data_IF_533044022940
#
_entry.id   IF_533044022940
#
_cell.length_a   1.000
_cell.length_b   1.000
_cell.length_c   1.000
_cell.angle_alpha   90.00
_cell.angle_beta   90.00
_cell.angle_gamma   90.00
#
_symmetry.space_group_name_H-M   'P 1'
#
loop_
_entity.id
_entity.type
_entity.pdbx_description
1 polymer ?
#
# COMPACT_ATOMS: atom_id res chain seq x y z
N UNK A 1 -5.24 -52.13 -19.30
CA UNK A 1 -6.40 -50.95 -19.89
C UNK A 1 -6.48 -49.47 -19.12
N UNK A 2 -5.42 -49.11 -18.28
CA UNK A 2 -5.38 -48.18 -17.63
C UNK A 2 -4.92 -46.65 -18.32
N UNK A 3 -3.42 -47.00 -18.98
CA UNK A 3 -3.03 -45.38 -19.61
C UNK A 3 -3.77 -44.83 -20.77
N UNK A 4 -4.75 -45.44 -21.61
CA UNK A 4 -5.59 -44.63 -22.54
C UNK A 4 -5.64 -43.38 -22.19
N UNK A 5 -6.65 -43.72 -20.51
CA UNK A 5 -7.73 -42.18 -19.87
C UNK A 5 -6.72 -41.56 -19.21
N UNK A 6 -5.71 -42.04 -18.60
CA UNK A 6 -4.52 -40.93 -18.40
C UNK A 6 -3.95 -39.99 -19.23
N UNK A 7 -3.59 -40.59 -20.51
CA UNK A 7 -3.26 -39.73 -21.76
C UNK A 7 -4.13 -38.47 -21.89
N UNK A 8 -5.53 -39.10 -22.21
CA UNK A 8 -6.21 -38.43 -22.97
C UNK A 8 -6.43 -37.21 -21.70
N UNK A 9 -6.80 -37.11 -20.69
CA UNK A 9 -6.80 -36.28 -19.59
C UNK A 9 -5.79 -35.28 -19.23
N UNK A 10 -4.59 -35.87 -19.23
CA UNK A 10 -2.98 -34.86 -19.34
C UNK A 10 -3.23 -34.19 -20.58
N UNK A 11 -3.71 -34.48 -22.12
CA UNK A 11 -3.67 -33.72 -23.37
C UNK A 11 -4.70 -32.44 -23.29
N UNK A 12 -5.80 -33.06 -22.91
CA UNK A 12 -7.11 -31.93 -22.66
C UNK A 12 -6.50 -31.24 -21.48
N UNK A 13 -6.23 -31.10 -20.10
CA UNK A 13 -5.22 -30.92 -19.07
C UNK A 13 -4.50 -29.14 -20.19
N UNK A 14 -3.97 -29.72 -20.73
CA UNK A 14 -2.61 -28.75 -21.78
C UNK A 14 -3.36 -28.37 -22.55
N UNK A 15 -4.34 -28.37 -23.01
CA UNK A 15 -5.31 -27.91 -24.50
C UNK A 15 -6.35 -26.50 -23.49
N UNK A 16 -6.67 -27.31 -22.03
CA UNK A 16 -7.43 -26.23 -21.47
C UNK A 16 -6.04 -25.13 -20.74
N UNK A 17 -5.13 -25.04 -20.36
CA UNK A 17 -4.06 -24.47 -19.78
C UNK A 17 -4.01 -23.36 -20.67
N UNK A 18 -3.38 -23.90 -22.26
CA UNK A 18 -2.81 -23.05 -23.07
C UNK A 18 -4.17 -22.16 -23.82
N UNK A 19 -5.60 -22.70 -23.54
CA UNK A 19 -6.67 -21.77 -23.97
C UNK A 19 -6.51 -20.94 -22.80
N UNK A 20 -6.79 -21.08 -21.24
CA UNK A 20 -6.74 -20.50 -20.31
C UNK A 20 -6.15 -18.93 -20.64
N UNK A 21 -4.67 -19.54 -20.88
CA UNK A 21 -3.43 -18.29 -21.17
C UNK A 21 -3.61 -17.26 -22.34
N UNK A 22 -4.14 -17.75 -23.44
CA UNK A 22 -4.70 -17.36 -24.85
C UNK A 22 -5.77 -15.83 -25.08
N UNK A 23 -6.74 -16.75 -23.68
CA UNK A 23 -7.84 -16.05 -23.50
C UNK A 23 -7.96 -14.50 -22.89
N UNK A 24 -6.81 -15.11 -21.63
CA UNK A 24 -6.35 -13.91 -20.99
C UNK A 24 -5.63 -12.89 -21.46
N UNK A 25 -4.27 -13.03 -22.21
CA UNK A 25 -3.87 -12.67 -22.95
C UNK A 25 -4.63 -11.60 -24.04
N UNK A 26 -5.60 -11.98 -24.95
CA UNK A 26 -6.47 -11.27 -25.51
C UNK A 26 -7.15 -10.52 -24.48
N UNK A 27 -8.07 -11.11 -23.70
CA UNK A 27 -8.48 -9.81 -22.76
C UNK A 27 -7.44 -8.71 -22.02
N UNK A 28 -6.25 -8.98 -21.95
CA UNK A 28 -4.94 -7.78 -21.51
C UNK A 28 -5.09 -7.07 -22.79
N UNK A 29 -5.11 -7.56 -24.02
CA UNK A 29 -4.83 -6.21 -24.99
C UNK A 29 -5.82 -5.94 -25.44
N UNK A 30 -7.18 -6.34 -25.21
CA UNK A 30 -8.29 -5.35 -25.60
C UNK A 30 -8.88 -4.62 -24.36
N UNK A 31 -8.22 -4.84 -22.55
CA UNK A 31 -8.34 -4.39 -21.67
C UNK A 31 -7.41 -3.07 -21.69
N UNK A 32 -6.37 -3.37 -22.09
CA UNK A 32 -5.43 -1.96 -22.34
C UNK A 32 -5.89 -0.78 -23.24
N UNK A 33 -6.83 -0.87 -23.87
CA UNK A 33 -7.30 -0.11 -24.96
C UNK A 33 -8.73 0.60 -24.61
N UNK A 34 -8.86 -0.27 -23.33
CA UNK A 34 -10.99 -0.08 -23.12
C UNK A 34 -11.02 -0.33 -21.97
N UNK A 35 -10.36 -0.47 -21.05
CA UNK A 35 -10.85 -0.98 -19.77
C UNK A 35 -9.52 -1.43 -18.69
N UNK A 36 -9.05 -0.34 -17.88
CA UNK A 36 -7.98 -0.86 -17.20
C UNK A 36 -7.65 -1.43 -15.87
N UNK A 37 -8.70 -1.95 -15.37
CA UNK A 37 -9.39 -3.09 -14.91
C UNK A 37 -9.49 -4.26 -15.44
N UNK A 38 -9.59 -4.40 -16.43
CA UNK A 38 -9.82 -6.00 -17.18
C UNK A 38 -8.27 -5.90 -17.57
N UNK A 39 -8.22 -5.15 -17.94
CA UNK A 39 -5.99 -5.26 -18.34
C UNK A 39 -5.49 -5.82 -17.10
N UNK A 40 -5.47 -5.04 -15.90
CA UNK A 40 -4.92 -5.37 -14.68
C UNK A 40 -5.15 -6.42 -14.14
N UNK A 41 -6.47 -7.64 -13.99
CA UNK A 41 -7.07 -8.09 -13.64
C UNK A 41 -6.64 -9.66 -14.78
N UNK A 42 -6.52 -9.17 -16.14
CA UNK A 42 -5.83 -9.89 -16.65
C UNK A 42 -4.39 -10.71 -16.96
N UNK A 43 -3.66 -9.65 -16.20
CA UNK A 43 -2.04 -9.62 -16.14
C UNK A 43 -2.35 -10.52 -14.80
N UNK A 44 -3.06 -10.21 -13.99
CA UNK A 44 -3.13 -11.49 -12.80
C UNK A 44 -3.21 -12.63 -13.00
N UNK A 45 -4.31 -12.89 -13.94
CA UNK A 45 -4.33 -14.22 -14.40
C UNK A 45 -3.33 -15.00 -14.82
N UNK A 46 -2.54 -14.40 -16.10
CA UNK A 46 -1.42 -14.43 -16.94
C UNK A 46 -0.64 -14.68 -16.08
N UNK A 47 0.26 -13.79 -14.95
CA UNK A 47 1.01 -14.24 -13.99
C UNK A 47 0.92 -15.52 -13.13
N UNK A 48 0.03 -15.94 -12.89
CA UNK A 48 -1.06 -17.55 -12.27
C UNK A 48 -0.19 -18.52 -13.75
N UNK A 49 -0.78 -18.06 -14.51
CA UNK A 49 -0.92 -19.03 -15.86
C UNK A 49 0.97 -19.57 -16.43
N UNK A 50 0.71 -19.66 -17.60
CA UNK A 50 2.27 -20.69 -18.16
C UNK A 50 3.72 -19.59 -18.88
N UNK A 51 2.90 -18.26 -19.19
CA UNK A 51 3.36 -16.97 -19.35
C UNK A 51 4.70 -16.57 -18.26
N UNK A 52 3.98 -16.42 -16.84
CA UNK A 52 4.66 -16.39 -15.60
C UNK A 52 6.23 -17.19 -15.75
N UNK A 53 6.26 -17.96 -16.14
CA UNK A 53 7.62 -18.96 -15.99
C UNK A 53 8.85 -18.17 -16.81
N UNK A 54 8.81 -17.88 -17.94
CA UNK A 54 9.76 -16.57 -18.41
C UNK A 54 9.54 -15.19 -17.90
N UNK A 55 11.27 -15.08 -17.32
CA UNK A 55 11.27 -14.01 -16.72
C UNK A 55 10.72 -13.06 -17.15
N UNK A 56 11.27 -12.31 -18.59
CA UNK A 56 11.15 -11.33 -19.52
C UNK A 56 9.63 -11.57 -19.81
N UNK A 57 8.96 -12.43 -20.19
CA UNK A 57 7.56 -12.06 -19.71
C UNK A 57 6.21 -11.88 -19.01
N UNK A 58 7.25 -12.69 -17.83
CA UNK A 58 6.57 -12.02 -16.35
C UNK A 58 7.20 -10.31 -16.19
N UNK A 59 7.93 -10.20 -16.42
CA UNK A 59 8.24 -8.84 -16.12
C UNK A 59 8.20 -7.88 -16.80
N UNK A 60 7.38 -8.16 -17.98
CA UNK A 60 6.27 -7.55 -18.88
C UNK A 60 5.16 -7.47 -18.68
N UNK A 61 4.26 -8.37 -18.22
CA UNK A 61 3.53 -8.71 -17.73
C UNK A 61 2.81 -7.46 -16.18
N UNK A 62 3.95 -7.48 -15.49
CA UNK A 62 3.85 -7.14 -14.19
C UNK A 62 3.97 -5.52 -14.57
N UNK A 63 4.89 -5.16 -15.15
CA UNK A 63 4.72 -3.50 -15.76
C UNK A 63 3.49 -2.93 -16.56
N UNK A 64 3.07 -3.98 -17.73
CA UNK A 64 1.11 -3.65 -17.77
C UNK A 64 0.95 -3.80 -17.19
N UNK A 65 0.76 -4.40 -15.82
CA UNK A 65 -0.44 -4.43 -14.80
C UNK A 65 -0.18 -3.05 -13.69
N UNK A 66 0.93 -2.95 -13.61
CA UNK A 66 1.01 -1.32 -12.62
C UNK A 66 0.91 -0.46 -13.46
N UNK A 67 0.81 0.03 -14.80
CA UNK A 67 0.65 0.88 -15.57
C UNK A 67 -0.70 0.86 -15.73
N UNK A 68 -1.57 -0.33 -15.68
CA UNK A 68 -3.53 -0.34 -16.13
C UNK A 68 -4.11 0.15 -14.32
N UNK A 69 -2.60 -0.32 -13.39
CA UNK A 69 -2.80 0.32 -12.06
C UNK A 69 -3.09 1.88 -11.80
N UNK A 70 -2.16 2.16 -12.49
CA UNK A 70 -1.81 3.78 -12.52
C UNK A 70 -3.15 4.26 -13.50
N UNK A 71 -3.70 3.95 -14.48
CA UNK A 71 -4.93 4.61 -15.07
C UNK A 71 -6.56 4.15 -14.38
N UNK A 72 -6.06 2.73 -13.64
CA UNK A 72 -7.65 2.25 -13.13
C UNK A 72 -7.62 3.56 -11.83
N UNK A 73 -6.39 3.98 -10.55
CA UNK A 73 -6.58 4.89 -9.85
C UNK A 73 -6.64 6.55 -10.21
N UNK A 74 -6.45 6.85 -11.14
CA UNK A 74 -6.40 8.10 -11.44
C UNK A 74 -7.85 8.49 -12.49
N UNK A 75 -8.43 7.22 -13.10
CA UNK A 75 -9.78 7.78 -13.84
C UNK A 75 -10.59 7.96 -12.77
N UNK A 76 -10.57 7.39 -11.10
CA UNK A 76 -11.52 7.43 -10.13
C UNK A 76 -12.33 9.00 -10.33
N UNK A 77 -13.40 9.33 -9.96
CA UNK A 77 -14.36 10.26 -9.45
C UNK A 77 -13.60 10.81 -8.25
N UNK A 78 -13.36 11.96 -8.10
CA UNK A 78 -13.16 13.28 -7.46
C UNK A 78 -13.64 14.16 -6.53
N UNK A 79 -13.72 14.16 -5.47
CA UNK A 79 -14.55 15.22 -4.80
C UNK A 79 -15.96 14.14 -4.35
N UNK A 80 -16.53 13.12 -4.84
CA UNK A 80 -17.58 12.69 -4.51
C UNK A 80 -17.86 12.76 -3.49
N UNK A 81 -17.25 12.55 -2.04
CA UNK A 81 -17.31 12.35 -0.89
C UNK A 81 -16.47 13.91 0.02
N UNK A 82 -16.95 14.31 0.76
CA UNK A 82 -16.57 15.26 1.93
C UNK A 82 -15.66 14.77 2.58
N UNK A 83 -15.26 13.09 2.58
CA UNK A 83 -13.86 12.95 2.94
C UNK A 83 -12.95 12.35 2.13
N UNK A 84 -12.88 12.64 0.83
CA UNK A 84 -12.23 13.12 -0.43
C UNK A 84 -10.30 13.50 0.14
N UNK A 85 -9.73 12.60 0.63
CA UNK A 85 -8.34 13.25 1.15
C UNK A 85 -7.25 13.99 -0.13
N UNK A 86 -7.73 13.52 -1.15
CA UNK A 86 -7.28 14.73 -2.79
C UNK A 86 -7.77 15.95 -2.03
N UNK A 87 -9.08 16.02 -2.27
CA UNK A 87 -9.38 17.83 -2.00
C UNK A 87 -9.40 17.97 -0.61
N UNK A 88 -9.31 17.17 0.41
CA UNK A 88 -9.56 17.51 1.40
C UNK A 88 -8.16 18.02 2.00
N UNK A 89 -7.34 17.07 1.85
CA UNK A 89 -5.82 16.90 2.24
C UNK A 89 -4.40 17.55 1.20
N UNK A 90 -5.07 16.74 0.45
CA UNK A 90 -3.63 17.11 -0.33
C UNK A 90 -3.08 18.35 -1.39
N UNK A 91 -4.76 18.79 -2.31
CA UNK A 91 -4.65 19.48 -2.94
C UNK A 91 -4.37 21.35 -1.84
N UNK A 92 -4.89 21.30 -0.64
CA UNK A 92 -4.96 22.13 0.49
C UNK A 92 -3.26 22.35 0.69
N UNK A 93 -2.15 21.45 1.03
CA UNK A 93 -1.01 21.02 0.86
C UNK A 93 0.00 21.97 -0.10
N UNK A 94 -0.54 21.34 -1.03
CA UNK A 94 0.03 22.18 -2.83
C UNK A 94 0.25 23.38 -2.74
N UNK A 95 -1.92 23.82 -2.56
CA UNK A 95 -1.84 25.21 -2.57
C UNK A 95 -1.11 26.06 -1.31
N UNK A 96 -1.10 25.49 -0.55
CA UNK A 96 -0.37 26.72 0.60
C UNK A 96 1.13 26.31 0.71
N UNK A 97 1.68 25.21 -0.24
CA UNK A 97 3.34 25.35 -0.44
C UNK A 97 3.04 26.35 -1.93
N UNK A 98 2.45 26.39 -2.52
CA UNK A 98 2.60 27.41 -3.75
C UNK A 98 2.45 28.72 -3.33
N UNK A 99 2.11 29.07 -2.12
CA UNK A 99 1.65 30.71 -1.51
C UNK A 99 2.61 30.98 -0.93
N UNK A 100 2.93 29.85 -0.26
CA UNK A 100 3.95 30.34 1.15
C UNK A 100 5.33 30.65 0.95
N UNK A 101 5.64 29.00 0.16
CA UNK A 101 6.80 28.49 -0.30
C UNK A 101 7.41 28.44 1.35
N UNK A 102 7.08 27.73 2.33
CA UNK A 102 7.58 27.78 3.81
C UNK A 102 6.63 25.91 4.21
N UNK A 103 7.51 25.38 4.53
CA UNK A 103 7.49 23.86 5.28
C UNK A 103 6.25 23.94 6.08
N UNK A 104 6.74 25.07 7.46
CA UNK A 104 5.84 25.10 8.47
C UNK A 104 4.18 25.21 7.88
N UNK A 105 3.77 26.62 6.85
CA UNK A 105 2.75 26.20 6.28
C UNK A 105 1.74 25.23 5.48
N UNK A 106 2.40 24.43 5.91
CA UNK A 106 1.93 22.88 5.14
C UNK A 106 1.12 22.15 6.25
N UNK A 107 1.65 21.88 7.72
CA UNK A 107 1.21 21.64 9.13
C UNK A 107 1.48 20.58 8.93
N UNK A 108 2.57 19.92 8.36
CA UNK A 108 2.76 18.63 8.26
C UNK A 108 3.88 17.65 9.25
N UNK A 109 4.81 18.92 9.97
CA UNK A 109 5.77 18.57 10.87
C UNK A 109 6.98 18.09 10.13
N UNK A 110 7.28 17.10 10.82
CA UNK A 110 8.24 15.76 9.95
C UNK A 110 8.12 15.61 8.71
N UNK A 111 6.91 15.10 8.47
CA UNK A 111 6.61 14.36 7.15
C UNK A 111 6.42 14.95 5.93
N UNK A 112 7.62 15.69 6.05
CA UNK A 112 8.24 16.27 4.34
C UNK A 112 8.05 15.37 3.34
N UNK A 113 8.22 14.37 3.22
CA UNK A 113 8.85 13.82 1.81
C UNK A 113 7.68 14.36 0.75
N UNK A 114 6.35 14.58 0.85
CA UNK A 114 5.44 14.98 -0.06
C UNK A 114 5.76 15.85 -0.43
N UNK A 115 6.23 16.94 0.24
CA UNK A 115 6.39 18.14 0.00
C UNK A 115 7.72 18.92 -0.87
N UNK A 116 8.60 17.37 0.10
CA UNK A 116 9.53 17.67 -1.33
C UNK A 116 9.78 17.18 -2.55
N UNK A 117 8.48 16.20 -2.86
CA UNK A 117 8.42 15.07 -4.14
C UNK A 117 7.57 16.80 -4.81
N UNK A 118 6.90 17.20 -4.34
CA UNK A 118 5.91 18.28 -5.24
C UNK A 118 6.81 19.27 -5.80
N UNK A 119 7.99 19.77 -4.92
CA UNK A 119 8.45 20.81 -5.14
C UNK A 119 9.20 20.45 -6.38
N UNK A 120 9.76 19.15 -6.41
CA UNK A 120 10.66 18.63 -7.15
C UNK A 120 9.78 18.51 -8.78
N UNK A 121 8.74 18.01 -8.51
CA UNK A 121 7.81 18.04 -9.76
C UNK A 121 7.63 19.64 -10.64
N UNK A 122 7.21 20.64 -9.52
CA UNK A 122 6.70 22.15 -9.90
C UNK A 122 8.03 22.12 -10.56
N UNK A 123 9.43 21.89 -10.59
CA UNK A 123 10.26 22.65 -11.30
C UNK A 123 9.70 22.25 -13.35
N UNK A 124 9.23 21.06 -13.55
CA UNK A 124 8.99 20.51 -14.49
C UNK A 124 7.53 20.56 -15.08
N UNK A 125 6.83 20.48 -14.15
CA UNK A 125 5.61 20.46 -14.60
C UNK A 125 4.54 21.25 -13.66
N UNK A 126 3.68 21.89 -13.96
CA UNK A 126 2.50 23.27 -13.61
C UNK A 126 1.44 21.70 -13.15
N UNK A 127 1.04 21.83 -11.72
CA UNK A 127 0.19 20.96 -11.17
C UNK A 127 -0.90 21.84 -10.96
N UNK A 128 -2.24 21.83 -11.59
CA UNK A 128 -2.86 22.77 -11.37
C UNK A 128 -4.61 22.48 -10.92
N UNK A 129 -4.58 20.54 -11.14
CA UNK A 129 -6.11 20.34 -10.73
C UNK A 129 -5.58 18.37 -9.92
N UNK A 130 -6.32 18.64 -9.00
CA UNK A 130 -6.37 17.28 -8.19
C UNK A 130 -5.78 16.26 -8.70
N UNK A 131 -6.41 15.86 -10.36
CA UNK A 131 -6.63 14.44 -10.73
C UNK A 131 -4.63 14.18 -11.13
N UNK A 132 -3.96 15.59 -11.67
CA UNK A 132 -2.58 15.59 -12.15
C UNK A 132 -2.33 15.11 -11.02
N UNK A 133 -2.53 15.82 -9.81
CA UNK A 133 -1.70 15.87 -8.88
C UNK A 133 -1.72 14.23 -7.78
N UNK A 134 -2.90 13.36 -8.39
CA UNK A 134 -2.94 12.10 -8.04
C UNK A 134 -2.01 11.20 -8.95
N UNK A 135 -2.68 11.42 -10.23
CA UNK A 135 -1.08 11.19 -11.20
C UNK A 135 0.07 10.68 -10.89
N UNK A 136 1.11 11.87 -10.40
CA UNK A 136 2.10 11.87 -9.94
C UNK A 136 2.34 11.06 -8.54
N UNK A 137 1.73 11.40 -8.00
CA UNK A 137 1.68 10.80 -6.51
C UNK A 137 1.55 9.35 -6.72
N UNK A 138 0.36 8.98 -7.60
CA UNK A 138 0.21 7.13 -7.65
C UNK A 138 1.58 6.55 -8.80
N UNK A 139 2.09 7.29 -9.62
CA UNK A 139 3.22 6.94 -10.51
C UNK A 139 4.55 7.10 -10.04
N UNK A 140 4.87 7.92 -8.95
CA UNK A 140 5.36 7.62 -7.59
C UNK A 140 5.87 6.38 -6.88
N UNK A 141 4.63 5.96 -6.22
CA UNK A 141 4.54 4.95 -5.62
C UNK A 141 4.44 3.63 -6.43
N UNK A 142 4.03 3.29 -7.56
CA UNK A 142 4.07 2.55 -8.23
C UNK A 142 5.33 2.31 -8.77
N UNK A 143 6.13 3.08 -9.29
CA UNK A 143 7.53 3.14 -9.34
C UNK A 143 8.10 1.92 -8.20
N UNK A 144 8.09 2.71 -7.61
CA UNK A 144 8.98 2.54 -5.76
C UNK A 144 8.31 0.75 -5.51
N UNK A 145 6.93 0.76 -5.73
CA UNK A 145 6.24 -0.63 -5.42
C UNK A 145 7.50 -1.65 -6.42
N UNK A 146 6.98 -1.07 -8.32
CA UNK A 146 8.06 -2.12 -9.01
C UNK A 146 9.33 -2.32 -9.01
N UNK A 147 10.14 -1.12 -8.11
CA UNK A 147 11.33 -1.79 -8.05
C UNK A 147 11.67 -2.66 -7.02
N UNK A 148 10.60 -2.26 -5.47
CA UNK A 148 10.59 -3.51 -4.41
C UNK A 148 10.03 -4.89 -5.13
N UNK A 149 9.46 -4.73 -5.86
CA UNK A 149 9.24 -6.20 -6.86
C UNK A 149 10.30 -7.07 -7.09
N UNK A 150 11.06 -6.24 -8.31
CA UNK A 150 12.14 -6.91 -9.30
C UNK A 150 13.43 -7.11 -8.19
N UNK A 151 13.34 -6.42 -7.33
CA UNK A 151 14.80 -6.32 -6.50
C UNK A 151 15.21 -6.78 -5.54
N UNK A 152 14.05 -6.65 -4.90
CA UNK A 152 13.92 -7.08 -3.39
C UNK A 152 12.51 -8.59 -2.94
N UNK A 153 11.23 -8.51 -3.72
CA UNK A 153 10.23 -9.44 -3.72
C UNK A 153 10.69 -10.91 -3.97
N UNK A 154 10.96 -10.46 -5.20
CA UNK A 154 10.98 -11.54 -6.95
C UNK A 154 12.02 -12.42 -6.03
N UNK A 155 13.28 -11.79 -5.44
CA UNK A 155 14.56 -12.55 -5.10
C UNK A 155 14.63 -13.15 -4.22
N UNK A 156 13.30 -13.17 -3.06
CA UNK A 156 13.26 -13.83 -1.83
C UNK A 156 12.32 -15.02 -2.04
N UNK A 157 11.37 -15.58 -3.23
CA UNK A 157 10.52 -16.17 -3.61
C UNK A 157 11.46 -17.17 -4.62
N UNK A 158 11.02 -18.47 -4.58
CA UNK A 158 11.36 -19.45 -5.28
C UNK A 158 11.00 -19.36 -6.93
N UNK A 159 11.82 -19.41 -7.87
CA UNK A 159 12.04 -19.25 -9.32
C UNK A 159 10.51 -20.32 -9.69
N UNK A 160 10.12 -21.08 -9.22
CA UNK A 160 9.07 -21.49 -9.81
C UNK A 160 6.91 -20.68 -9.12
N UNK A 161 7.30 -20.12 -8.15
CA UNK A 161 6.18 -19.46 -7.45
C UNK A 161 6.51 -18.43 -7.69
N UNK A 162 7.14 -17.53 -8.10
CA UNK A 162 7.50 -16.62 -8.30
C UNK A 162 6.42 -15.44 -9.50
N UNK A 163 5.77 -15.93 -9.94
CA UNK A 163 4.54 -15.97 -11.04
C UNK A 163 2.92 -15.30 -10.15
N UNK A 164 2.73 -16.52 -9.16
CA UNK A 164 1.89 -16.10 -8.54
C UNK A 164 2.18 -15.36 -7.08
N UNK A 165 3.41 -15.35 -6.92
CA UNK A 165 3.80 -14.56 -5.79
C UNK A 165 3.79 -13.23 -5.96
N UNK A 166 3.96 -12.89 -7.00
CA UNK A 166 3.47 -11.33 -7.77
C UNK A 166 2.37 -11.43 -8.14
N UNK A 167 1.56 -12.29 -8.65
CA UNK A 167 0.35 -11.95 -8.81
C UNK A 167 -0.95 -11.22 -7.30
N UNK A 168 -0.46 -12.27 -6.79
CA UNK A 168 -1.04 -11.82 -5.25
C UNK A 168 -0.38 -10.76 -4.65
N UNK A 169 1.02 -10.10 -4.82
CA UNK A 169 1.56 -9.08 -4.58
C UNK A 169 0.67 -7.64 -4.55
N UNK A 170 0.12 -7.69 -5.94
CA UNK A 170 -0.35 -6.94 -7.49
C UNK A 170 -1.80 -6.88 -6.40
N UNK A 171 -2.74 -7.71 -6.36
CA UNK A 171 -4.01 -8.01 -6.10
C UNK A 171 -3.76 -7.23 -5.06
N UNK A 172 -2.96 -7.08 -3.69
CA UNK A 172 -3.05 -6.26 -2.77
C UNK A 172 -2.66 -5.09 -3.02
N UNK A 173 -2.50 -4.26 -3.89
CA UNK A 173 -2.19 -3.32 -4.21
C UNK A 173 -3.14 -2.68 -4.75
N UNK A 174 -4.35 -2.28 -3.88
CA UNK A 174 -6.05 -1.36 -3.70
C UNK A 174 -5.87 -0.50 -4.35
N UNK A 175 -6.51 -0.35 -5.50
CA UNK A 175 -7.12 1.14 -5.73
C UNK A 175 -7.78 2.02 -5.05
N UNK A 176 -8.04 1.42 -3.90
CA UNK A 176 -9.00 2.45 -3.07
C UNK A 176 -8.18 3.28 -1.90
N UNK A 177 -7.00 2.25 -1.76
CA UNK A 177 -5.85 2.96 -0.82
C UNK A 177 -4.62 3.55 -1.50
N UNK A 178 -4.52 3.44 -2.67
CA UNK A 178 -3.42 4.47 -3.88
C UNK A 178 -4.07 5.37 -4.01
N UNK A 179 -5.34 5.87 -3.85
CA UNK A 179 -5.67 6.94 -4.22
C UNK A 179 -6.39 8.17 -2.74
N UNK A 180 -6.87 7.46 -1.44
CA UNK A 180 -7.39 7.86 -0.53
C UNK A 180 -6.16 8.28 0.31
N UNK A 181 -5.54 7.35 0.40
CA UNK A 181 -3.92 7.65 1.92
C UNK A 181 -2.87 7.62 0.82
N UNK A 182 -2.54 8.84 -0.30
CA UNK A 182 -1.53 8.88 -1.07
C UNK A 182 0.14 9.18 -0.40
N UNK A 183 -0.07 9.39 0.93
CA UNK A 183 1.17 9.58 2.08
C UNK A 183 1.74 8.32 2.33
N UNK A 184 0.69 7.57 2.75
CA UNK A 184 1.04 6.23 3.44
C UNK A 184 1.85 5.17 2.43
N UNK A 185 0.78 5.54 1.63
CA UNK A 185 1.04 4.85 -0.39
C UNK A 185 2.36 5.38 -0.68
N UNK A 186 2.67 6.23 -0.79
CA UNK A 186 3.99 6.90 -1.24
C UNK A 186 5.55 6.17 -0.54
N UNK A 187 4.99 5.89 1.29
CA UNK A 187 6.06 5.11 1.91
C UNK A 187 5.94 3.67 2.15
N UNK A 188 4.88 3.02 2.06
CA UNK A 188 4.92 1.68 2.17
C UNK A 188 5.92 0.65 1.00
N UNK A 189 6.48 1.48 0.14
CA UNK A 189 7.36 0.37 -0.86
C UNK A 189 8.42 0.89 -0.25
N UNK A 190 9.43 2.08 0.47
CA UNK A 190 10.48 2.16 0.98
C UNK A 190 9.77 1.00 2.34
N UNK A 191 9.27 0.80 3.00
CA UNK A 191 9.37 0.57 4.26
C UNK A 191 9.38 -1.20 4.15
N UNK A 192 8.41 -1.50 2.46
CA UNK A 192 9.08 -2.77 2.47
C UNK A 192 10.41 -3.14 2.05
N UNK A 193 10.70 -2.49 1.06
CA UNK A 193 12.32 -2.71 1.11
C UNK A 193 12.73 -2.55 2.30
N UNK A 194 12.88 -1.42 3.99
CA UNK A 194 13.23 -1.58 4.71
C UNK A 194 12.99 -3.18 5.58
N UNK A 195 11.96 -3.79 5.97
CA UNK A 195 11.70 -4.89 6.25
C UNK A 195 12.50 -6.26 5.45
N UNK A 196 12.38 -5.79 4.23
CA UNK A 196 12.97 -6.61 3.35
C UNK A 196 14.64 -6.96 3.64
N UNK A 197 15.33 -5.84 3.75
CA UNK A 197 16.74 -5.24 4.12
C UNK A 197 17.25 -5.56 5.24
N UNK A 198 16.27 -5.51 6.40
CA UNK A 198 16.81 -5.58 7.96
C UNK A 198 17.68 -6.55 8.39
N UNK A 199 17.25 -7.77 8.01
CA UNK A 199 18.08 -9.18 8.26
C UNK A 199 19.43 -9.42 7.95
N UNK A 200 19.90 -8.53 6.71
CA UNK A 200 20.87 -8.69 5.66
C UNK A 200 21.94 -7.63 5.88
N UNK A 201 21.28 -6.68 5.94
CA UNK A 201 22.14 -5.12 6.32
C UNK A 201 21.49 -4.04 6.92
N UNK A 202 21.42 -3.93 8.14
CA UNK A 202 20.72 -3.05 8.95
C UNK A 202 20.95 -1.24 8.68
N UNK A 203 22.32 -0.94 8.11
CA UNK A 203 22.25 -0.04 7.88
C UNK A 203 21.72 0.83 6.38
N UNK A 204 21.50 0.24 5.59
CA UNK A 204 20.69 0.35 4.17
C UNK A 204 19.25 0.11 4.93
N UNK A 205 18.64 -0.72 5.79
CA UNK A 205 17.52 -0.89 6.10
C UNK A 205 16.68 0.44 6.82
N UNK A 206 18.00 1.21 7.87
CA UNK A 206 17.55 2.83 8.35
C UNK A 206 17.76 3.39 7.96
N UNK A 207 18.35 3.38 6.68
CA UNK A 207 18.15 4.69 5.59
C UNK A 207 16.79 4.50 4.85
N UNK A 208 16.20 3.58 4.52
CA UNK A 208 14.94 2.95 3.97
C UNK A 208 14.02 3.85 5.06
N UNK A 209 13.72 3.28 6.15
CA UNK A 209 12.95 3.61 7.52
C UNK A 209 12.77 4.70 7.50
N UNK A 210 14.27 5.46 7.25
CA UNK A 210 13.93 7.06 7.82
C UNK A 210 13.19 8.14 6.50
N UNK A 211 13.64 7.39 5.56
CA UNK A 211 12.70 7.70 4.10
C UNK A 211 11.41 7.56 4.20
N UNK A 212 10.74 6.37 4.37
CA UNK A 212 9.57 6.21 4.57
C UNK A 212 9.05 6.87 5.87
N UNK A 213 9.63 6.91 7.16
CA UNK A 213 9.12 7.74 7.84
C UNK A 213 8.69 9.40 7.35
N UNK A 214 9.46 9.72 6.99
CA UNK A 214 10.06 11.17 6.73
C UNK A 214 8.74 11.39 5.37
N UNK A 215 8.62 9.94 4.41
CA UNK A 215 6.90 10.51 3.83
C UNK A 215 5.86 10.35 4.63
N UNK A 216 5.42 9.71 5.62
CA UNK A 216 4.94 9.26 6.75
C UNK A 216 5.30 8.51 7.59
N UNK A 217 5.00 8.72 8.55
CA UNK A 217 5.65 8.59 10.09
C UNK A 217 4.70 7.12 10.69
N UNK A 218 3.83 6.58 10.26
CA UNK A 218 3.32 5.09 10.32
C UNK A 218 4.04 4.38 10.10
N UNK A 219 5.35 4.47 9.41
CA UNK A 219 5.69 3.79 8.66
C UNK A 219 7.33 3.12 10.05
N UNK A 220 7.17 4.32 10.57
CA UNK A 220 8.03 3.48 12.01
C UNK A 220 7.44 3.02 13.01
N UNK A 221 6.17 3.27 13.11
CA UNK A 221 5.23 2.25 14.22
C UNK A 221 5.18 0.62 13.48
N UNK A 222 4.51 0.63 12.31
CA UNK A 222 4.73 -0.30 11.64
C UNK A 222 6.32 -1.21 11.69
N UNK A 223 7.33 -0.63 11.49
CA UNK A 223 8.72 -1.33 11.85
C UNK A 223 9.20 -1.71 12.76
N UNK A 224 8.31 -0.78 13.76
CA UNK A 224 8.96 -1.06 15.29
C UNK A 224 8.15 -2.48 15.79
N UNK A 225 6.56 -2.56 14.91
CA UNK A 225 5.66 -3.36 15.21
C UNK A 225 6.27 -4.59 14.39
N UNK A 226 7.33 -4.53 13.45
CA UNK A 226 7.38 -6.00 12.89
C UNK A 226 8.51 -6.24 13.34
N UNK A 227 9.85 -5.27 13.80
CA UNK A 227 10.35 -5.63 14.88
C UNK A 227 10.34 -6.56 16.29
N UNK A 228 9.24 -6.13 17.12
CA UNK A 228 8.98 -6.34 18.28
C UNK A 228 8.19 -7.55 18.72
N UNK A 229 6.96 -7.66 17.43
CA UNK A 229 6.20 -8.28 17.61
C UNK A 229 6.57 -10.36 17.46
N UNK A 230 7.60 -10.52 16.49
CA UNK A 230 7.97 -11.75 16.79
C UNK A 230 8.58 -12.22 18.18
N UNK A 231 9.08 -11.38 18.87
CA UNK A 231 9.60 -11.47 20.05
C UNK A 231 8.62 -11.52 21.50
N UNK A 232 7.44 -11.22 21.03
CA UNK A 232 6.36 -10.90 22.27
C UNK A 232 5.46 -12.18 22.17
N UNK A 233 5.28 -12.79 23.75
CA UNK A 233 4.36 -14.28 24.15
C UNK A 233 3.53 -13.47 23.50
N UNK A 234 2.65 -14.97 23.14
CA UNK A 234 1.12 -14.32 23.08
C UNK A 234 0.10 -13.36 23.64
N UNK A 235 0.52 -13.83 25.42
CA UNK A 235 -0.41 -13.10 26.11
C UNK A 235 0.19 -11.16 26.32
N UNK A 236 1.64 -11.44 25.67
CA UNK A 236 2.10 -10.01 25.68
C UNK A 236 0.91 -9.23 24.51
N UNK A 237 0.99 -10.01 23.63
CA UNK A 237 0.55 -9.61 21.95
C UNK A 237 -1.32 -9.62 22.41
N UNK A 238 -1.48 -9.79 23.28
CA UNK A 238 -2.94 -10.13 23.69
C UNK A 238 -2.85 -8.66 24.29
N UNK A 239 -1.92 -8.24 24.99
CA UNK A 239 -1.90 -6.96 26.60
C UNK A 239 -1.77 -5.52 25.77
N UNK A 240 -0.93 -5.87 24.65
CA UNK A 240 -0.51 -4.71 23.73
C UNK A 240 -1.83 -4.47 22.53
N UNK A 241 -2.68 -5.91 22.07
CA UNK A 241 -3.77 -5.72 21.48
C UNK A 241 -4.94 -4.86 22.43
N UNK A 242 -5.43 -4.88 23.58
CA UNK A 242 -6.30 -4.34 24.35
C UNK A 242 -5.73 -3.13 24.68
N UNK A 243 -4.13 -2.92 25.01
CA UNK A 243 -4.22 -1.65 25.44
C UNK A 243 -4.18 -0.30 24.36
N UNK A 244 -3.77 -0.97 22.86
CA UNK A 244 -4.53 0.06 21.64
C UNK A 244 -5.51 -0.03 21.64
N UNK A 245 -6.73 -0.87 21.59
CA UNK A 245 -7.92 -0.83 21.73
C UNK A 245 -8.81 -0.35 22.29
N UNK A 246 -8.22 0.04 24.00
CA UNK A 246 -8.37 0.58 25.22
C UNK A 246 -8.30 2.12 24.71
N UNK A 247 -7.03 2.52 24.61
CA UNK A 247 -6.28 3.67 23.89
C UNK A 247 -7.45 4.19 22.59
N UNK A 248 -7.88 3.56 21.57
CA UNK A 248 -8.39 3.91 21.06
C UNK A 248 -10.44 4.42 20.62
N UNK A 249 -10.20 3.51 21.96
CA UNK A 249 -12.20 3.41 22.42
C UNK A 249 -11.93 4.83 23.49
N UNK A 250 -10.98 5.25 24.12
CA UNK A 250 -10.53 6.57 24.78
C UNK A 250 -11.00 7.61 24.01
N UNK A 251 -10.02 7.85 22.95
CA UNK A 251 -10.13 8.70 21.75
C UNK A 251 -11.33 8.60 21.19
N UNK A 252 -12.09 7.59 21.03
CA UNK A 252 -13.37 7.81 20.69
C UNK A 252 -14.45 8.35 21.14
N UNK A 253 -14.66 7.88 22.60
CA UNK A 253 -15.48 8.15 23.98
C UNK A 253 -15.45 9.61 24.22
N UNK A 254 -14.01 9.85 24.65
CA UNK A 254 -13.36 11.06 25.63
C UNK A 254 -12.28 11.86 24.90
N UNK A 255 -12.62 12.21 23.68
CA UNK A 255 -11.52 12.76 23.03
C UNK A 255 -10.45 14.15 23.52
N UNK A 256 -11.79 14.76 23.93
CA UNK A 256 -11.56 16.19 25.20
C UNK A 256 -10.40 15.90 26.13
N UNK A 257 -10.92 14.56 26.75
CA UNK A 257 -9.61 13.89 28.13
C UNK A 257 -8.48 13.63 27.07
N UNK A 258 -8.50 12.76 26.13
CA UNK A 258 -7.06 12.97 25.17
C UNK A 258 -6.61 13.74 24.90
N UNK A 259 -7.14 14.95 23.91
CA UNK A 259 -6.41 16.46 23.71
C UNK A 259 -6.04 16.56 24.62
N UNK A 260 -6.10 16.82 25.81
CA UNK A 260 -6.03 17.73 26.89
C UNK A 260 -4.52 16.61 28.08
N UNK A 261 -4.28 15.29 27.58
CA UNK A 261 -3.49 14.58 28.43
C UNK A 261 -2.25 15.27 27.11
N UNK A 262 -2.55 14.82 26.04
CA UNK A 262 -1.47 15.17 25.18
C UNK A 262 -0.68 16.88 24.97
N UNK A 263 -1.29 17.95 25.39
CA UNK A 263 -1.14 18.98 25.58
C UNK A 263 -0.08 19.27 27.18
N UNK A 264 -1.01 18.29 28.14
CA UNK A 264 -0.16 18.45 29.23
C UNK A 264 1.43 17.64 29.11
N UNK A 265 1.32 16.52 27.89
CA UNK A 265 2.95 16.38 28.24
C UNK A 265 3.34 17.10 26.97
N UNK A 266 3.03 18.39 26.53
CA UNK A 266 4.03 19.14 25.59
C UNK A 266 3.68 18.15 24.17
N UNK A 267 2.88 17.82 23.77
CA UNK A 267 2.82 16.92 22.35
C UNK A 267 1.40 17.55 21.74
N UNK A 268 1.58 18.88 21.56
CA UNK A 268 0.71 19.50 20.80
C UNK A 268 0.18 18.76 19.08
N UNK A 269 1.16 18.50 18.68
CA UNK A 269 0.79 18.04 17.22
C UNK A 269 0.09 16.83 17.16
N UNK A 270 0.02 15.57 18.75
CA UNK A 270 -1.13 14.56 18.35
C UNK A 270 -2.62 15.17 18.98
N UNK A 271 -2.13 16.13 19.83
CA UNK A 271 -3.75 16.86 20.12
C UNK A 271 -4.48 17.34 19.13
N UNK A 272 -3.83 18.20 18.41
CA UNK A 272 -4.28 19.06 16.67
C UNK A 272 -4.59 17.63 15.96
N UNK A 273 -4.16 16.26 15.88
CA UNK A 273 -4.63 15.48 14.78
C UNK A 273 -5.75 14.33 15.44
N UNK A 274 -5.64 14.78 16.58
CA UNK A 274 -7.11 14.35 16.93
C UNK A 274 -8.31 14.84 16.94
N UNK A 275 -8.36 16.30 17.22
CA UNK A 275 -9.02 17.66 17.15
C UNK A 275 -9.52 17.74 15.70
N UNK A 276 -8.74 17.10 14.45
CA UNK A 276 -9.11 17.18 13.29
C UNK A 276 -9.95 16.01 12.57
N UNK A 277 -9.50 14.85 13.11
CA UNK A 277 -10.11 13.84 13.26
C UNK A 277 -11.68 13.99 13.63
N UNK A 278 -12.12 14.88 14.82
CA UNK A 278 -13.05 15.43 15.61
C UNK A 278 -14.09 15.97 14.49
N UNK A 279 -12.90 17.28 13.81
CA UNK A 279 -13.91 18.15 13.15
C UNK A 279 -14.20 17.53 11.54
N UNK A 280 -13.36 16.84 11.30
CA UNK A 280 -13.77 15.61 10.10
C UNK A 280 -14.87 14.53 10.18
N UNK A 281 -15.13 14.53 11.39
CA UNK A 281 -16.44 13.22 11.82
C UNK A 281 -17.52 13.61 11.74
N UNK A 282 -17.90 14.05 10.59
CA UNK A 282 -19.38 14.19 9.94
C UNK A 282 -19.55 13.07 9.62
N UNK A 283 -18.92 11.97 10.14
CA UNK A 283 -18.75 10.35 9.57
C UNK A 283 -19.66 9.54 10.48
N UNK A 284 -20.57 8.52 9.45
CA UNK A 284 -22.01 7.46 10.40
C UNK A 284 -20.79 6.44 11.10
N UNK A 285 -21.34 5.86 12.12
CA UNK A 285 -20.96 4.79 13.13
C UNK A 285 -20.32 3.84 11.73
N UNK A 286 -20.70 3.71 10.47
CA UNK A 286 -20.33 2.64 9.64
C UNK A 286 -19.23 3.30 9.05
N UNK A 287 -18.57 4.32 9.05
CA UNK A 287 -16.77 4.80 8.33
C UNK A 287 -16.04 4.49 9.58
N UNK A 288 -16.39 4.40 10.96
CA UNK A 288 -16.05 4.71 12.01
C UNK A 288 -15.25 2.58 12.06
N UNK A 289 -16.16 1.63 11.21
CA UNK A 289 -16.15 0.29 11.53
C UNK A 289 -14.91 -0.13 10.40
N UNK A 290 -15.49 1.14 9.49
CA UNK A 290 -14.14 0.89 8.06
C UNK A 290 -12.96 1.01 8.59
N UNK A 291 -13.11 2.62 9.30
CA UNK A 291 -11.01 2.59 9.61
C UNK A 291 -11.16 1.39 10.79
N UNK A 292 -11.98 1.25 11.50
CA UNK A 292 -11.57 -0.42 12.14
C UNK A 292 -11.56 -1.55 11.58
N UNK A 293 -11.53 -1.59 10.07
CA UNK A 293 -10.62 -2.33 8.96
C UNK A 293 -9.06 -2.48 9.18
N UNK A 294 -8.54 -1.38 9.24
CA UNK A 294 -7.15 -1.47 9.94
C UNK A 294 -6.51 -2.45 11.26
N UNK A 295 -7.35 -2.56 12.32
CA UNK A 295 -7.39 -2.90 13.28
C UNK A 295 -7.49 -4.47 12.93
N UNK A 296 -8.38 -4.82 12.39
CA UNK A 296 -8.71 -6.29 11.54
C UNK A 296 -7.48 -6.88 10.88
N UNK A 297 -6.39 -5.77 10.27
CA UNK A 297 -5.78 -6.12 9.16
C UNK A 297 -4.48 -6.75 10.31
N UNK A 298 -4.38 -5.61 11.32
CA UNK A 298 -3.63 -6.02 12.73
C UNK A 298 -3.45 -7.14 13.28
N UNK A 299 -4.67 -7.67 13.16
CA UNK A 299 -4.90 -9.36 13.82
C UNK A 299 -5.03 -10.19 13.08
N UNK A 300 -5.09 -10.42 11.67
CA UNK A 300 -4.99 -10.87 10.60
C UNK A 300 -3.29 -11.16 10.28
N UNK A 301 -2.54 -9.67 10.54
CA UNK A 301 -1.01 -9.90 10.53
C UNK A 301 -0.86 -10.73 11.92
N UNK A 302 -1.16 -10.86 13.22
CA UNK A 302 -1.11 -11.16 14.24
C UNK A 302 -1.45 -12.73 13.97
N UNK A 303 -2.02 -13.56 13.54
CA UNK A 303 -2.62 -14.46 13.58
C UNK A 303 -1.93 -14.99 12.21
N UNK A 304 -2.05 -14.38 11.30
CA UNK A 304 -0.61 -14.93 9.93
C UNK A 304 1.14 -15.26 10.42
N UNK A 305 1.30 -14.48 11.51
CA UNK A 305 2.60 -14.92 12.14
C UNK A 305 2.80 -15.99 12.95
N UNK A 306 1.44 -16.82 12.87
CA UNK A 306 2.14 -18.06 13.98
C UNK A 306 1.76 -19.29 12.70
N UNK A 307 1.36 -19.09 11.24
CA UNK A 307 1.51 -19.72 10.67
C UNK A 307 2.58 -19.83 9.25
N UNK A 308 3.14 -18.33 8.89
CA UNK A 308 4.13 -18.23 8.13
C UNK A 308 5.60 -18.12 8.73
N UNK A 309 5.45 -17.73 9.84
CA UNK A 309 6.72 -17.37 10.76
C UNK A 309 7.19 -18.47 11.53
N UNK A 310 6.71 -19.71 11.37
CA UNK A 310 7.73 -20.96 11.70
C UNK A 310 9.27 -20.96 11.34
N UNK A 311 10.08 -19.55 12.42
CA UNK A 311 11.10 -20.09 12.43
C UNK A 311 11.26 -21.39 13.14
N UNK A 312 12.00 -22.55 12.06
CA UNK A 312 12.81 -23.46 12.65
C UNK A 312 14.26 -23.06 13.51
N UNK A 313 13.96 -23.06 15.07
CA UNK A 313 14.75 -22.99 16.11
C UNK A 313 15.48 -24.05 15.55
#
# INVERSE_FOLDING_TARGET
MNDKNSDHLIILQNRLYIIYNLSFLMLMFFGVLFSPHIAFWSCIFLLIGAFSKSKIIREGITIIAITMLLFAAVSREIGFSLSDDLTGTYMPILNKWKEYGTFESTGLGIELGIVIYLDFILNFIKITDARTLLFFCVLFTLTFYLIWINLFFSKSVDKKDQGIAIAVSLAFMQVGLLTQTLRQEMATPFLLMAIYTWDKKKFPSLMLIMLATFIHSSSLIIFIFYLLFPSVKFWGKIAIFIAIFSFSLCISLFPGLVINVFNALYLPFLAKKIQYYLTARASGVSEIIAAGKFYLLIIIIMLANKVFLKKKY
#
